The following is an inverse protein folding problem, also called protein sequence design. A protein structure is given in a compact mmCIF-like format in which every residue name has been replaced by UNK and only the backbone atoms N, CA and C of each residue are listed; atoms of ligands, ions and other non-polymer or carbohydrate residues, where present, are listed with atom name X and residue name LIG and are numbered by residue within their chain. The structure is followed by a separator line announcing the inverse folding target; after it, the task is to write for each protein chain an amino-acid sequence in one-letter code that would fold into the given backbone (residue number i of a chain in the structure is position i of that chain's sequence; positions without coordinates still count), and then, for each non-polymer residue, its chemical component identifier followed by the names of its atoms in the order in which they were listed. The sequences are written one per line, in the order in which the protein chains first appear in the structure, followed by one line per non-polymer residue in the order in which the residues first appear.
data_IF_978005106415
#
_entry.id   IF_978005106415
#
_cell.length_a   1.000
_cell.length_b   1.000
_cell.length_c   1.000
_cell.angle_alpha   90.00
_cell.angle_beta   90.00
_cell.angle_gamma   90.00
#
_symmetry.space_group_name_H-M   'P 1'
#
loop_
_entity.id
_entity.type
_entity.pdbx_description
1 polymer ?
#
# COMPACT_ATOMS: atom_id res chain seq x y z
N UNK A 1 -37.91 1.15 -10.10
CA UNK A 1 -37.41 0.78 -9.66
C UNK A 1 -35.77 1.37 -9.07
N UNK A 2 -34.93 1.71 -8.14
CA UNK A 2 -33.75 1.92 -8.30
C UNK A 2 -32.71 0.25 -8.78
N UNK A 3 -32.07 0.36 -9.75
CA UNK A 3 -31.29 -0.29 -10.02
C UNK A 3 -29.23 0.28 -10.01
N UNK A 4 -28.74 -0.94 -10.16
CA UNK A 4 -27.31 -0.68 -10.54
C UNK A 4 -26.37 0.00 -8.66
N UNK A 5 -27.55 -0.44 -7.76
CA UNK A 5 -27.19 0.57 -6.29
C UNK A 5 -25.84 -0.27 -6.13
N UNK A 6 -25.04 0.66 -5.74
CA UNK A 6 -23.30 0.22 -5.49
C UNK A 6 -23.06 -1.07 -4.21
N UNK A 7 -22.22 -1.52 -4.17
CA UNK A 7 -22.00 -2.58 -2.77
C UNK A 7 -21.10 -1.81 -2.12
N UNK A 8 -20.62 -1.90 -0.91
CA UNK A 8 -19.43 -1.71 0.16
C UNK A 8 -18.35 -1.72 -0.59
N UNK A 9 -18.72 -3.51 -1.03
CA UNK A 9 -16.97 -4.15 -1.46
C UNK A 9 -16.55 -3.16 -2.67
N UNK A 10 -17.47 -2.93 -3.50
CA UNK A 10 -17.10 -2.52 -5.26
C UNK A 10 -16.61 -0.94 -5.14
N UNK A 11 -17.32 -0.28 -3.85
CA UNK A 11 -16.69 1.13 -3.85
C UNK A 11 -15.24 1.17 -3.51
N UNK A 12 -14.95 -0.37 -2.13
CA UNK A 12 -13.89 -0.25 -1.49
C UNK A 12 -12.73 -0.60 -2.29
N UNK A 13 -13.13 -1.02 -3.38
CA UNK A 13 -12.30 -2.19 -4.27
C UNK A 13 -12.01 -0.95 -4.87
N UNK A 14 -12.08 -0.35 -5.82
CA UNK A 14 -11.37 0.50 -5.95
C UNK A 14 -11.39 2.01 -5.73
N UNK A 15 -11.53 1.93 -4.30
CA UNK A 15 -10.56 3.14 -3.24
C UNK A 15 -9.08 2.55 -3.68
N UNK A 16 -9.16 1.11 -2.70
CA UNK A 16 -8.07 0.28 -2.82
C UNK A 16 -7.03 0.41 -4.10
N UNK A 17 -7.79 0.37 -5.65
CA UNK A 17 -6.89 0.61 -6.34
C UNK A 17 -6.44 1.69 -6.45
N UNK A 18 -7.25 2.94 -6.81
CA UNK A 18 -6.80 4.33 -6.67
C UNK A 18 -5.00 4.71 -5.42
N UNK A 19 -5.59 4.29 -4.50
CA UNK A 19 -4.58 4.53 -3.33
C UNK A 19 -2.81 3.74 -4.26
N UNK A 20 -3.35 2.72 -4.34
CA UNK A 20 -1.96 1.62 -4.79
C UNK A 20 -1.29 2.18 -6.14
N UNK A 21 -2.46 2.54 -6.82
CA UNK A 21 -1.96 3.33 -7.92
C UNK A 21 -1.43 5.21 -7.85
N UNK A 22 -1.51 5.48 -6.57
CA UNK A 22 -1.55 6.81 -6.74
C UNK A 22 0.49 6.56 -5.83
N UNK A 23 0.44 5.56 -4.62
CA UNK A 23 1.63 4.89 -4.21
C UNK A 23 3.16 4.68 -5.16
N UNK A 24 2.25 3.53 -6.34
CA UNK A 24 3.18 3.43 -7.10
C UNK A 24 3.44 4.16 -8.05
N UNK A 25 2.67 5.59 -8.32
CA UNK A 25 3.51 6.90 -8.89
C UNK A 25 4.65 7.78 -8.12
N UNK A 26 4.53 7.62 -6.50
CA UNK A 26 5.36 7.99 -6.02
C UNK A 26 6.61 6.94 -5.83
N UNK A 27 6.42 5.62 -5.38
CA UNK A 27 7.87 4.94 -5.68
C UNK A 27 8.33 4.90 -7.22
N UNK A 28 7.63 5.54 -8.23
CA UNK A 28 8.06 5.87 -9.27
C UNK A 28 9.28 6.77 -9.75
N UNK A 29 8.53 7.83 -9.18
CA UNK A 29 9.20 9.27 -8.97
C UNK A 29 10.83 9.25 -8.29
N UNK A 30 10.92 8.47 -7.15
CA UNK A 30 12.01 8.15 -6.67
C UNK A 30 12.88 7.00 -7.55
N UNK A 31 12.19 6.01 -7.58
CA UNK A 31 13.00 4.97 -8.69
C UNK A 31 14.01 5.67 -10.12
N UNK A 32 12.90 6.27 -10.63
CA UNK A 32 13.76 7.22 -11.85
C UNK A 32 14.98 7.91 -11.40
N UNK A 33 14.87 8.52 -10.62
CA UNK A 33 16.00 9.56 -9.70
C UNK A 33 17.23 8.63 -9.30
N UNK A 34 16.58 7.76 -8.30
CA UNK A 34 17.87 6.60 -8.04
C UNK A 34 18.61 5.73 -9.03
N UNK A 35 17.85 5.51 -10.03
CA UNK A 35 18.68 4.80 -11.04
C UNK A 35 19.48 6.04 -11.55
N UNK A 36 19.31 6.95 -11.92
CA UNK A 36 19.97 8.15 -12.99
C UNK A 36 20.48 8.72 -12.04
N UNK A 37 20.99 8.77 -10.90
CA UNK A 37 21.49 8.96 -9.43
C UNK A 37 22.16 8.09 -8.57
N UNK A 38 22.47 7.24 -8.78
CA UNK A 38 22.71 5.97 -7.90
C UNK A 38 23.58 6.59 -6.08
N UNK A 39 22.18 6.32 -5.32
CA UNK A 39 22.34 7.04 -3.67
C UNK A 39 23.93 6.06 -3.49
N UNK A 40 24.78 6.81 -3.47
CA UNK A 40 25.77 6.34 -2.56
C UNK A 40 25.65 6.18 -1.40
N UNK A 41 26.31 6.91 -0.42
CA UNK A 41 26.16 6.61 1.58
C UNK A 41 24.89 7.24 1.31
N UNK A 42 24.22 8.59 0.93
CA UNK A 42 23.40 9.53 1.31
C UNK A 42 21.91 8.76 0.89
N UNK A 43 21.31 7.97 1.33
CA UNK A 43 19.68 7.89 1.12
C UNK A 43 18.42 9.20 1.01
N UNK A 44 18.72 10.16 0.82
CA UNK A 44 18.29 11.67 1.23
C UNK A 44 18.49 12.29 -0.43
N UNK A 45 17.92 12.04 -1.61
CA UNK A 45 18.20 13.25 -2.64
C UNK A 45 18.28 14.88 -1.79
N UNK A 46 17.39 15.17 -1.48
CA UNK A 46 17.07 16.76 -0.93
C UNK A 46 18.27 17.13 0.11
N UNK A 47 19.23 16.53 0.82
CA UNK A 47 20.33 16.98 1.43
C UNK A 47 21.90 16.14 1.22
N UNK A 48 21.64 15.39 -0.04
CA UNK A 48 22.96 14.49 -0.05
C UNK A 48 23.42 15.63 -1.28
N UNK A 49 24.69 15.36 -2.24
CA UNK A 49 25.19 15.79 -3.25
C UNK A 49 24.18 15.89 -4.39
N UNK A 50 23.24 15.45 -4.13
CA UNK A 50 21.91 15.42 -5.13
C UNK A 50 21.42 16.43 -5.34
N UNK A 51 21.45 17.44 -4.37
CA UNK A 51 19.95 18.45 -3.78
C UNK A 51 19.81 19.07 -4.73
N UNK A 52 20.43 19.41 -5.60
CA UNK A 52 20.08 20.59 -6.87
C UNK A 52 19.02 19.76 -7.63
N UNK A 53 20.45 18.65 -8.18
CA UNK A 53 19.29 17.45 -9.22
C UNK A 53 17.85 17.33 -8.89
N UNK A 54 17.72 16.56 -7.30
CA UNK A 54 16.70 16.54 -6.60
C UNK A 54 15.78 17.32 -6.84
N UNK A 55 15.61 18.88 -6.62
CA UNK A 55 15.19 20.03 -7.17
C UNK A 55 14.56 20.07 -8.11
N UNK A 56 15.61 20.17 -9.17
CA UNK A 56 15.36 20.20 -10.38
C UNK A 56 14.20 19.53 -10.60
N UNK A 57 14.31 17.69 -10.31
CA UNK A 57 13.72 16.95 -11.36
C UNK A 57 12.41 16.68 -10.64
N UNK A 58 12.33 17.18 -9.06
CA UNK A 58 10.87 17.27 -8.10
C UNK A 58 9.97 18.25 -9.40
N UNK A 59 10.72 19.10 -9.55
CA UNK A 59 9.89 20.55 -10.01
C UNK A 59 9.25 19.83 -11.69
N UNK A 60 10.39 19.29 -12.35
CA UNK A 60 9.62 18.36 -13.28
C UNK A 60 8.51 17.29 -13.44
N UNK A 61 8.59 17.31 -12.11
CA UNK A 61 7.58 16.07 -11.70
C UNK A 61 6.44 16.71 -10.87
N UNK A 62 5.89 17.89 -10.84
CA UNK A 62 5.00 18.67 -10.65
C UNK A 62 3.22 18.62 -10.96
N UNK A 63 3.54 18.25 -11.79
CA UNK A 63 2.25 17.72 -12.71
C UNK A 63 1.91 15.80 -12.42
N UNK A 64 2.99 15.53 -12.60
CA UNK A 64 2.70 14.13 -11.63
C UNK A 64 2.49 14.08 -10.68
N UNK A 65 2.81 14.92 -9.69
CA UNK A 65 2.50 14.76 -8.29
C UNK A 65 1.58 15.51 -7.66
N UNK A 66 0.80 16.21 -8.46
CA UNK A 66 -0.48 17.01 -8.68
C UNK A 66 -1.50 15.90 -9.16
N UNK A 67 -1.52 15.01 -9.94
CA UNK A 67 -2.30 14.35 -10.93
C UNK A 67 -2.40 13.03 -9.63
N UNK A 68 -1.33 12.60 -8.60
CA UNK A 68 -1.89 11.66 -7.74
C UNK A 68 -1.89 12.85 -6.64
N UNK A 69 -2.06 13.66 -6.00
CA UNK A 69 -3.04 14.58 -5.04
C UNK A 69 -4.62 14.26 -5.27
N UNK A 70 -4.67 14.45 -6.34
CA UNK A 70 -6.28 14.13 -7.08
C UNK A 70 -7.02 12.62 -7.31
N UNK A 71 -5.65 11.72 -7.63
CA UNK A 71 -6.14 10.63 -7.10
C UNK A 71 -6.29 9.53 -5.96
N UNK A 72 -5.22 10.35 -5.05
CA UNK A 72 -5.81 10.25 -3.08
C UNK A 72 -6.66 10.95 -3.60
N UNK A 73 -7.31 11.79 -3.28
CA UNK A 73 -8.90 12.36 -3.33
C UNK A 73 -9.73 11.64 -3.53
N UNK A 74 -9.71 11.24 -4.88
CA UNK A 74 -10.79 10.60 -5.38
C UNK A 74 -11.01 8.99 -4.14
N UNK A 75 -9.24 8.14 -4.12
CA UNK A 75 -9.25 6.87 -3.16
C UNK A 75 -10.23 7.39 -2.05
N UNK A 76 -10.08 8.93 -1.01
CA UNK A 76 -10.43 8.58 -0.05
C UNK A 76 -12.01 9.26 0.34
N UNK A 77 -12.32 9.82 -1.23
CA UNK A 77 -13.80 10.01 -1.25
C UNK A 77 -14.58 8.28 -1.31
N UNK A 78 -14.22 7.42 -2.49
CA UNK A 78 -14.68 6.11 -2.37
C UNK A 78 -14.47 5.59 -0.98
N UNK A 79 -13.44 5.40 -0.36
CA UNK A 79 -13.48 4.65 0.80
C UNK A 79 -14.69 5.26 1.59
N UNK A 80 -14.79 6.23 1.84
CA UNK A 80 -15.46 6.98 3.22
C UNK A 80 -17.02 6.21 2.42
N UNK A 81 -17.92 6.80 0.98
CA UNK A 81 -18.26 6.57 0.51
C UNK A 81 -19.15 4.33 0.54
N UNK A 82 -17.89 4.16 0.96
CA UNK A 82 -17.82 2.20 1.14
C UNK A 82 -18.39 2.13 2.24
N UNK A 83 -17.71 2.88 3.57
CA UNK A 83 -18.04 2.87 4.72
C UNK A 83 -19.49 3.49 4.96
N UNK A 84 -19.73 4.02 4.56
CA UNK A 84 -21.64 4.83 4.55
C UNK A 84 -22.00 3.55 3.98
N UNK A 85 -21.87 2.87 2.99
CA UNK A 85 -22.94 2.48 1.72
C UNK A 85 -23.04 0.92 2.69
N UNK A 86 -21.82 0.43 3.76
CA UNK A 86 -22.56 -0.70 4.37
C UNK A 86 -23.16 -0.51 5.43
N UNK A 87 -23.78 0.62 5.63
CA UNK A 87 -24.83 1.20 7.12
C UNK A 87 -26.11 0.95 5.85
N UNK A 88 -26.19 1.88 4.52
CA UNK A 88 -26.68 1.30 3.66
C UNK A 88 -26.81 2.31 2.57
N UNK A 89 -26.69 2.01 0.99
CA UNK A 89 -25.95 2.54 -0.28
C UNK A 89 -27.05 3.80 -0.19
N UNK A 90 -28.53 3.64 0.44
CA UNK A 90 -29.42 4.87 -0.03
C UNK A 90 -28.90 5.76 0.68
N UNK A 91 -28.17 5.85 1.95
CA UNK A 91 -27.46 7.02 2.49
C UNK A 91 -26.61 7.40 1.67
N UNK A 92 -25.71 7.42 1.15
CA UNK A 92 -25.09 8.28 0.07
C UNK A 92 -25.60 9.15 -0.92
N UNK A 93 -27.71 9.15 -0.91
CA UNK A 93 -28.31 9.50 -1.72
C UNK A 93 -28.79 10.59 -0.41
N UNK A 94 -28.19 11.33 0.73
CA UNK A 94 -28.72 12.06 2.11
C UNK A 94 -28.01 13.40 1.07
N UNK A 95 -29.18 14.32 1.44
CA UNK A 95 -29.27 15.96 0.74
C UNK A 95 -29.30 16.01 -0.46
N UNK A 96 -29.86 15.22 -1.53
CA UNK A 96 -30.07 14.37 -2.55
C UNK A 96 -31.54 14.69 -3.01
N UNK A 97 -32.46 15.70 -3.65
CA UNK A 97 -33.63 15.67 -3.97
C UNK A 97 -33.72 14.62 -5.64
N UNK A 98 -34.18 13.55 -5.81
CA UNK A 98 -33.82 12.68 -6.95
C UNK A 98 -35.05 13.42 -7.80
N UNK A 99 -35.10 13.57 -8.75
CA UNK A 99 -36.01 14.27 -10.13
C UNK A 99 -36.86 13.01 -10.31
N UNK A 100 -38.09 12.37 -9.52
CA UNK A 100 -38.23 11.63 -10.43
C UNK A 100 -39.93 11.48 -11.16
N UNK A 101 -39.35 10.58 -12.08
CA UNK A 101 -40.26 11.16 -13.49
C UNK A 101 -41.81 10.51 -13.62
N UNK A 102 -42.72 10.84 -13.39
CA UNK A 102 -44.16 10.40 -13.61
C UNK A 102 -44.29 9.17 -14.67
N UNK A 103 -43.29 8.95 -15.51
CA UNK A 103 -43.32 7.70 -16.22
C UNK A 103 -42.58 6.63 -15.66
N UNK A 104 -43.07 5.46 -15.43
CA UNK A 104 -43.02 4.33 -14.55
C UNK A 104 -41.51 3.68 -15.25
N UNK A 105 -40.47 3.56 -14.79
CA UNK A 105 -38.96 3.17 -15.21
C UNK A 105 -38.22 2.85 -13.78
N UNK A 106 -36.88 2.15 -14.27
CA UNK A 106 -36.14 1.54 -13.47
C UNK A 106 -35.53 3.53 -13.33
N UNK A 107 -34.68 3.35 -12.14
CA UNK A 107 -33.97 5.05 -12.03
C UNK A 107 -32.38 4.12 -11.67
N UNK A 108 -31.22 4.30 -12.86
CA UNK A 108 -29.95 4.09 -12.67
C UNK A 108 -29.33 5.17 -11.18
N UNK A 109 -28.76 4.14 -10.24
CA UNK A 109 -28.30 5.05 -9.34
C UNK A 109 -27.09 5.95 -9.42
N UNK A 110 -26.22 5.85 -10.60
CA UNK A 110 -25.53 6.35 -11.17
C UNK A 110 -25.82 7.75 -11.68
N UNK A 111 -26.66 7.56 -12.04
CA UNK A 111 -27.71 9.35 -12.09
C UNK A 111 -27.89 9.82 -11.15
N UNK A 112 -28.06 9.46 -9.66
CA UNK A 112 -28.74 10.29 -9.15
C UNK A 112 -27.39 11.03 -8.02
N UNK A 113 -27.30 12.18 -7.91
CA UNK A 113 -26.84 13.22 -7.19
C UNK A 113 -26.54 12.46 -5.42
N UNK A 114 -24.78 12.15 -5.45
CA UNK A 114 -24.50 11.46 -3.90
C UNK A 114 -24.18 12.59 -2.98
N UNK A 115 -23.97 12.16 -1.94
CA UNK A 115 -23.48 13.11 -1.05
C UNK A 115 -22.22 13.83 -1.21
N UNK A 116 -22.04 15.08 -1.38
CA UNK A 116 -20.60 15.78 -1.43
C UNK A 116 -19.51 15.15 -0.58
N UNK A 117 -18.18 15.32 -1.46
CA UNK A 117 -17.30 15.18 -0.69
C UNK A 117 -16.59 16.21 0.31
N UNK A 118 -17.50 17.07 0.64
CA UNK A 118 -17.06 18.03 2.06
C UNK A 118 -17.86 17.54 2.76
N UNK A 119 -18.94 16.59 3.42
CA UNK A 119 -19.89 15.84 4.29
C UNK A 119 -19.43 14.54 4.07
N UNK A 120 -18.84 13.86 3.47
CA UNK A 120 -18.63 12.64 3.64
C UNK A 120 -17.97 12.67 5.26
N UNK A 121 -16.70 13.41 6.15
CA UNK A 121 -16.14 13.07 6.89
C UNK A 121 -17.48 13.12 8.04
N UNK A 122 -18.23 13.91 8.04
CA UNK A 122 -19.34 13.89 9.20
C UNK A 122 -20.36 13.28 9.06
N UNK A 123 -20.80 12.69 7.93
CA UNK A 123 -21.56 11.29 7.75
C UNK A 123 -20.93 10.24 8.05
N UNK A 124 -19.76 10.33 7.72
CA UNK A 124 -19.20 8.66 8.51
C UNK A 124 -19.05 8.91 10.27
N UNK A 125 -19.16 10.24 10.85
CA UNK A 125 -18.98 10.29 12.40
C UNK A 125 -19.84 9.93 13.12
N UNK A 126 -20.94 10.38 12.12
CA UNK A 126 -22.37 10.35 12.61
C UNK A 126 -24.27 8.89 11.90
N UNK A 127 -22.86 8.28 11.24
CA UNK A 127 -23.83 7.05 10.40
C UNK A 127 -23.01 5.45 11.24
N UNK A 128 -22.02 6.05 10.70
CA UNK A 128 -21.37 4.39 11.15
C UNK A 128 -20.48 4.51 12.10
N UNK A 129 -20.09 3.07 12.79
CA UNK A 129 -19.65 2.55 14.14
C UNK A 129 -18.53 3.18 14.17
N UNK A 130 -17.30 3.08 13.77
CA UNK A 130 -16.18 3.56 13.69
C UNK A 130 -16.01 5.37 13.03
N UNK A 131 -15.86 6.03 14.12
CA UNK A 131 -15.45 7.72 14.06
C UNK A 131 -14.11 7.58 13.36
N UNK A 132 -13.84 8.85 12.55
CA UNK A 132 -12.97 9.20 12.02
C UNK A 132 -11.69 10.31 12.87
N UNK A 133 -10.50 9.93 12.93
CA UNK A 133 -9.97 11.13 13.56
C UNK A 133 -9.98 12.28 13.38
N UNK A 134 -10.14 13.63 14.15
CA UNK A 134 -9.82 14.76 14.14
C UNK A 134 -8.22 15.26 12.96
N UNK A 135 -7.37 14.29 13.36
CA UNK A 135 -6.29 14.56 12.49
C UNK A 135 -6.90 13.95 10.83
N UNK A 136 -6.87 12.73 10.39
CA UNK A 136 -7.47 12.53 9.36
C UNK A 136 -8.42 13.41 8.47
N UNK A 137 -9.29 13.77 9.58
CA UNK A 137 -10.45 14.89 9.47
C UNK A 137 -9.77 15.58 8.50
N UNK A 138 -8.91 16.84 9.24
CA UNK A 138 -7.90 18.12 8.79
C UNK A 138 -7.28 17.74 7.01
N UNK A 139 -6.36 15.95 7.71
CA UNK A 139 -5.56 15.73 6.49
C UNK A 139 -6.33 15.55 4.94
N UNK A 140 -7.56 15.23 5.11
CA UNK A 140 -8.44 15.00 4.29
C UNK A 140 -8.85 16.08 3.81
N UNK A 141 -9.69 16.98 4.37
CA UNK A 141 -9.81 18.69 3.99
C UNK A 141 -8.97 19.38 3.09
N UNK A 142 -7.62 19.27 3.68
CA UNK A 142 -6.36 20.11 3.17
C UNK A 142 -6.03 19.31 1.34
N UNK A 143 -6.45 17.76 1.67
CA UNK A 143 -5.94 17.17 -0.21
C UNK A 143 -7.09 17.65 -0.69
N UNK A 144 -8.72 17.96 -0.07
CA UNK A 144 -9.50 18.32 -0.78
C UNK A 144 -9.86 19.42 -1.37
N UNK A 145 -8.78 20.23 -0.56
CA UNK A 145 -8.33 21.89 -0.98
C UNK A 145 -7.61 22.15 -2.20
N UNK A 146 -7.08 21.20 -2.18
CA UNK A 146 -5.47 21.30 -3.06
C UNK A 146 -5.67 20.97 -4.63
N UNK A 147 -6.64 19.76 -4.39
CA UNK A 147 -7.04 18.98 -5.62
C UNK A 147 -8.37 19.92 -5.78
N UNK A 148 -9.11 20.70 -5.45
CA UNK A 148 -9.83 21.98 -6.10
C UNK A 148 -9.14 22.96 -6.56
N UNK A 149 -8.02 23.35 -6.04
CA UNK A 149 -7.18 24.23 -6.66
C UNK A 149 -6.85 23.59 -7.79
N UNK A 150 -6.57 22.15 -7.80
CA UNK A 150 -6.09 21.78 -9.34
C UNK A 150 -6.64 22.28 -10.30
N UNK A 151 -7.93 21.17 -10.33
CA UNK A 151 -9.00 21.19 -10.56
C UNK A 151 -9.80 22.72 -11.75
N UNK A 152 -9.70 24.11 -10.72
CA UNK A 152 -10.04 25.12 -11.13
C UNK A 152 -9.19 26.21 -11.79
N UNK A 153 -7.98 25.96 -10.88
CA UNK A 153 -6.86 26.76 -11.72
C UNK A 153 -5.83 25.98 -12.07
N UNK A 154 -5.68 24.80 -12.41
CA UNK A 154 -4.92 23.89 -13.25
C UNK A 154 -3.38 23.69 -12.38
N UNK A 155 -3.83 24.37 -10.96
CA UNK A 155 -2.15 23.76 -10.01
C UNK A 155 -2.53 23.96 -8.66
N UNK A 156 -1.95 23.38 -7.99
CA UNK A 156 -2.32 23.57 -6.38
C UNK A 156 -1.82 24.85 -5.54
N UNK A 157 -1.03 25.73 -6.50
CA UNK A 157 -0.68 26.74 -5.59
C UNK A 157 0.70 26.73 -4.34
N UNK A 158 1.08 25.26 -4.34
CA UNK A 158 2.21 25.11 -3.58
C UNK A 158 2.66 24.17 -4.52
N UNK A 159 4.13 23.63 -4.09
CA UNK A 159 4.28 22.56 -4.45
C UNK A 159 3.96 21.31 -3.88
N UNK A 160 4.46 20.26 -4.21
CA UNK A 160 4.53 19.25 -3.58
C UNK A 160 5.88 18.09 -3.81
N UNK A 161 5.91 17.66 -2.27
CA UNK A 161 7.06 16.70 -1.92
C UNK A 161 6.31 15.32 -1.86
N UNK A 162 7.44 14.32 -2.87
CA UNK A 162 6.77 12.73 -2.65
C UNK A 162 6.42 12.47 -1.30
N UNK A 163 7.96 12.92 -0.37
CA UNK A 163 7.65 12.19 1.06
C UNK A 163 6.51 12.72 2.02
N UNK A 164 6.14 13.83 1.43
CA UNK A 164 5.09 14.33 2.39
C UNK A 164 3.39 13.57 1.94
N UNK A 165 3.55 13.31 0.61
CA UNK A 165 2.26 12.79 -0.11
C UNK A 165 2.39 10.79 0.57
N UNK A 166 3.82 10.42 0.34
CA UNK A 166 3.78 9.04 0.61
C UNK A 166 3.12 9.32 2.30
N UNK A 167 3.60 10.39 3.41
CA UNK A 167 3.38 10.10 4.65
C UNK A 167 1.96 10.39 4.71
N UNK A 168 1.25 11.05 3.86
CA UNK A 168 -0.20 10.96 3.77
C UNK A 168 -1.26 9.55 3.18
N UNK A 169 -0.52 8.71 2.23
CA UNK A 169 -0.71 7.58 2.33
C UNK A 169 -0.71 6.58 3.05
N UNK A 170 0.83 7.01 3.92
CA UNK A 170 0.17 5.83 5.09
C UNK A 170 -0.43 6.34 5.87
N UNK A 171 -0.91 7.80 6.72
CA UNK A 171 -1.77 7.74 7.52
C UNK A 171 -3.39 7.35 7.39
N UNK A 172 -3.54 7.81 5.90
CA UNK A 172 -4.85 7.57 5.19
C UNK A 172 -5.19 6.23 5.00
N UNK A 173 -4.10 5.34 4.69
CA UNK A 173 -4.13 3.80 4.76
C UNK A 173 -4.42 3.11 6.11
N UNK A 174 -3.99 3.71 7.38
CA UNK A 174 -4.20 3.46 8.69
C UNK A 174 -5.66 3.76 9.41
N UNK A 175 -6.20 5.04 8.85
CA UNK A 175 -7.15 5.59 9.05
C UNK A 175 -8.36 4.47 8.80
N UNK A 176 -8.44 4.14 7.28
CA UNK A 176 -9.24 3.69 6.20
C UNK A 176 -9.60 2.00 6.53
N UNK A 177 -8.42 1.52 6.69
CA UNK A 177 -8.31 0.35 6.43
C UNK A 177 -7.19 -0.61 7.26
N UNK A 178 -7.65 -0.18 8.55
CA UNK A 178 -6.68 -0.38 9.73
C UNK A 178 -6.41 -2.29 10.17
N UNK A 179 -7.25 -2.23 9.74
CA UNK A 179 -7.29 -3.94 10.54
C UNK A 179 -6.94 -4.87 9.25
N UNK A 180 -6.48 -4.23 7.97
CA UNK A 180 -5.66 -5.23 6.62
C UNK A 180 -4.64 -4.97 6.84
N UNK A 181 -3.90 -5.84 6.41
CA UNK A 181 -2.09 -5.62 6.23
C UNK A 181 -1.65 -5.13 4.66
N UNK A 182 -0.66 -3.81 4.82
CA UNK A 182 -0.78 -3.22 3.59
C UNK A 182 0.32 -3.95 2.48
N UNK A 183 1.32 -5.12 3.16
CA UNK A 183 2.04 -5.54 2.29
C UNK A 183 1.12 -6.77 0.87
N UNK A 184 -0.17 -7.28 2.42
CA UNK A 184 -1.11 -8.52 1.40
C UNK A 184 -1.88 -7.00 0.52
N UNK A 185 -2.24 -6.39 0.47
CA UNK A 185 -3.12 -5.23 -0.25
C UNK A 185 -2.53 -5.03 -1.40
N UNK A 186 -0.95 -4.33 -1.09
CA UNK A 186 -0.21 -4.37 -2.25
C UNK A 186 0.24 -5.39 -3.29
N UNK A 187 -0.01 -6.65 -2.62
CA UNK A 187 0.55 -8.05 -3.82
C UNK A 187 -0.55 -8.36 -4.16
N UNK A 188 -2.02 -8.31 -3.73
CA UNK A 188 -3.22 -8.44 -4.40
C UNK A 188 -3.42 -7.25 -5.09
N UNK A 189 -2.96 -6.21 -5.09
CA UNK A 189 -3.05 -4.74 -6.13
C UNK A 189 -2.24 -5.23 -7.68
N UNK A 190 -0.89 -5.63 -7.38
CA UNK A 190 -0.47 -6.25 -7.94
C UNK A 190 -1.13 -7.28 -9.13
N UNK A 191 -1.56 -8.24 -8.82
CA UNK A 191 -2.00 -9.49 -9.27
C UNK A 191 -3.27 -9.05 -10.14
N UNK A 192 -3.70 -7.56 -10.19
CA UNK A 192 -4.81 -7.02 -10.63
C UNK A 192 -4.64 -6.02 -11.85
N UNK A 193 -3.44 -5.62 -12.24
CA UNK A 193 -2.90 -4.49 -13.14
C UNK A 193 -2.77 -5.01 -14.36
N UNK A 194 -2.62 -4.51 -15.34
CA UNK A 194 -2.45 -4.90 -16.65
C UNK A 194 -1.08 -5.78 -16.98
N UNK A 195 -0.17 -5.89 -15.91
CA UNK A 195 0.85 -6.69 -16.17
C UNK A 195 1.14 -8.16 -15.57
N UNK A 196 -0.39 -7.92 -14.33
CA UNK A 196 -0.99 -9.33 -14.22
C UNK A 196 -1.51 -10.34 -14.79
N UNK A 197 -1.63 -9.77 -16.29
CA UNK A 197 -1.85 -10.89 -17.48
C UNK A 197 -0.61 -11.25 -17.52
N UNK A 198 0.52 -11.43 -17.61
CA UNK A 198 2.06 -11.47 -17.49
C UNK A 198 2.24 -12.54 -16.40
N UNK A 199 1.50 -12.27 -15.56
CA UNK A 199 2.27 -13.36 -13.94
C UNK A 199 1.51 -14.69 -14.22
N UNK A 200 1.64 -15.55 -14.70
CA UNK A 200 1.65 -17.04 -15.20
C UNK A 200 2.22 -18.05 -14.15
N UNK A 201 2.62 -16.97 -12.89
CA UNK A 201 3.44 -18.19 -12.06
C UNK A 201 4.60 -18.98 -12.31
N UNK A 202 4.90 -18.76 -13.71
CA UNK A 202 6.14 -19.62 -14.44
C UNK A 202 6.99 -18.35 -15.19
N UNK A 203 6.83 -17.22 -15.16
CA UNK A 203 7.95 -16.04 -15.64
C UNK A 203 8.19 -15.10 -14.53
N UNK A 204 6.54 -14.84 -14.17
CA UNK A 204 6.43 -13.60 -13.65
C UNK A 204 5.33 -13.57 -11.84
N UNK A 205 5.47 -13.31 -11.14
CA UNK A 205 4.22 -13.37 -9.75
C UNK A 205 4.21 -12.08 -9.59
N UNK A 206 2.83 -11.64 -8.71
CA UNK A 206 2.47 -10.54 -8.29
C UNK A 206 3.80 -10.36 -7.01
N UNK A 207 3.84 -11.27 -6.16
CA UNK A 207 4.59 -11.42 -5.27
C UNK A 207 6.52 -11.08 -5.59
N UNK A 208 6.12 -11.73 -6.77
CA UNK A 208 8.03 -11.20 -7.39
C UNK A 208 8.29 -9.59 -7.60
N UNK A 209 7.10 -9.09 -8.24
CA UNK A 209 6.87 -8.20 -8.64
C UNK A 209 7.14 -7.14 -7.17
N UNK A 210 6.08 -7.07 -6.19
CA UNK A 210 6.12 -6.74 -4.71
C UNK A 210 7.51 -6.68 -4.21
N UNK A 211 8.28 -8.23 -4.08
CA UNK A 211 9.31 -8.40 -3.40
C UNK A 211 10.39 -7.67 -4.08
N UNK A 212 10.44 -7.53 -5.39
CA UNK A 212 11.53 -6.25 -6.07
C UNK A 212 11.82 -4.98 -5.57
N UNK A 213 10.31 -4.09 -5.59
CA UNK A 213 10.22 -3.39 -4.90
C UNK A 213 10.22 -2.92 -3.56
N UNK A 214 10.44 -3.99 -2.35
CA UNK A 214 10.51 -4.01 -0.87
C UNK A 214 11.48 -2.80 -0.71
N UNK A 215 12.89 -3.22 -0.93
CA UNK A 215 14.00 -2.15 -0.60
C UNK A 215 13.52 -0.57 -1.27
N UNK A 216 13.36 -0.20 -2.08
CA UNK A 216 12.64 0.92 -2.93
C UNK A 216 11.21 1.59 -1.84
N UNK A 217 10.66 0.64 -1.40
CA UNK A 217 9.32 1.15 -0.50
C UNK A 217 10.38 1.26 0.94
N UNK A 218 11.06 0.74 1.24
CA UNK A 218 11.26 0.46 2.55
C UNK A 218 12.32 1.34 2.41
N UNK A 219 13.52 2.15 1.66
CA UNK A 219 13.97 3.22 1.87
C UNK A 219 13.20 4.19 1.58
N UNK A 220 12.18 4.86 0.69
CA UNK A 220 11.64 5.98 0.73
C UNK A 220 10.36 6.11 2.31
N UNK A 221 10.01 5.03 2.58
CA UNK A 221 9.04 5.50 4.03
C UNK A 221 10.29 5.88 4.85
N UNK A 222 9.98 6.91 5.66
CA UNK A 222 10.33 7.39 7.03
C UNK A 222 10.33 6.32 8.29
N UNK A 223 11.06 6.44 9.44
CA UNK A 223 10.97 5.36 10.05
C UNK A 223 9.53 5.56 11.28
N UNK A 224 9.15 6.47 11.29
CA UNK A 224 7.50 7.04 11.66
C UNK A 224 6.76 6.72 11.07
N UNK A 225 6.73 6.52 9.85
CA UNK A 225 5.88 6.34 8.63
C UNK A 225 5.80 4.42 8.36
N UNK A 226 6.99 3.70 8.67
CA UNK A 226 7.40 2.80 8.43
C UNK A 226 6.68 1.98 9.96
N UNK A 227 6.64 2.39 11.54
CA UNK A 227 5.98 1.80 12.20
C UNK A 227 4.78 1.53 12.18
N UNK A 228 4.44 3.10 11.81
CA UNK A 228 2.55 3.41 11.72
C UNK A 228 2.16 1.90 10.80
N UNK A 229 2.40 1.94 10.01
CA UNK A 229 2.28 1.38 8.48
C UNK A 229 2.44 -0.50 9.03
N UNK A 230 3.29 -0.87 9.39
CA UNK A 230 3.61 -2.40 9.65
C UNK A 230 3.52 -2.37 11.00
N UNK A 231 3.74 -1.56 12.05
CA UNK A 231 3.77 -1.98 13.65
C UNK A 231 4.68 -2.39 13.73
N UNK A 232 5.85 -2.32 13.28
CA UNK A 232 7.14 -2.87 13.97
C UNK A 232 8.35 -1.32 13.54
N UNK A 233 9.83 -1.40 14.46
CA UNK A 233 10.64 -0.31 13.65
C UNK A 233 11.43 -0.77 12.60
N UNK A 234 11.66 0.16 11.51
CA UNK A 234 12.63 0.27 10.51
C UNK A 234 13.92 -0.66 10.36
N UNK A 235 14.56 -0.49 12.34
CA UNK A 235 15.19 -1.21 12.49
C UNK A 235 15.33 -2.95 12.99
N UNK A 236 14.22 -2.90 13.35
CA UNK A 236 14.30 -4.51 13.03
C UNK A 236 14.21 -5.47 12.66
N UNK A 237 15.37 -6.21 13.00
CA UNK A 237 16.07 -7.84 12.01
C UNK A 237 14.72 -8.35 11.06
N UNK A 238 14.95 -8.39 9.98
CA UNK A 238 13.79 -8.62 8.99
C UNK A 238 14.40 -10.26 8.57
N UNK A 239 13.76 -11.20 8.59
CA UNK A 239 13.79 -12.50 8.26
C UNK A 239 13.31 -13.19 6.75
N UNK A 240 13.60 -14.09 5.59
CA UNK A 240 13.03 -14.64 4.89
C UNK A 240 11.64 -15.33 5.40
N UNK A 241 10.01 -15.12 4.60
CA UNK A 241 9.17 -15.94 4.71
C UNK A 241 9.47 -16.98 3.64
N UNK A 242 9.64 -17.99 3.88
CA UNK A 242 9.82 -19.29 2.91
C UNK A 242 8.45 -19.45 1.91
N UNK A 243 7.50 -19.24 2.68
CA UNK A 243 6.14 -18.67 1.76
C UNK A 243 6.05 -18.07 0.88
N UNK A 244 6.24 -17.07 0.95
CA UNK A 244 6.25 -15.58 0.43
C UNK A 244 7.60 -16.10 -0.77
N UNK A 245 8.49 -16.08 -0.48
CA UNK A 245 9.76 -16.75 -1.47
C UNK A 245 9.60 -17.58 -2.39
N UNK A 246 8.73 -18.98 -1.95
CA UNK A 246 8.04 -19.66 -2.96
C UNK A 246 7.09 -19.13 -3.96
N UNK A 247 6.74 -18.38 -3.07
CA UNK A 247 5.60 -17.53 -4.43
C UNK A 247 5.49 -16.71 -5.28
N UNK A 248 7.15 -15.67 -4.93
CA UNK A 248 7.74 -14.95 -6.14
C UNK A 248 9.02 -15.79 -6.38
N UNK A 249 9.38 -16.85 -6.11
CA UNK A 249 10.33 -17.93 -7.29
C UNK A 249 9.69 -18.49 -8.57
N UNK A 250 10.26 -17.99 -9.49
CA UNK A 250 9.73 -18.29 -10.79
C UNK A 250 10.88 -18.88 -11.30
N UNK A 251 10.39 -19.55 -12.62
CA UNK A 251 12.08 -20.56 -13.55
C UNK A 251 12.62 -19.74 -14.09
N UNK A 252 12.92 -18.58 -14.33
CA UNK A 252 13.86 -17.82 -14.45
C UNK A 252 14.75 -16.90 -13.73
N UNK A 253 13.85 -16.77 -12.51
CA UNK A 253 14.01 -15.47 -11.37
C UNK A 253 14.32 -15.62 -9.92
N UNK A 254 15.77 -16.24 -9.34
CA UNK A 254 15.23 -16.46 -8.01
C UNK A 254 15.19 -15.02 -7.43
N UNK A 255 14.67 -15.35 -6.45
CA UNK A 255 14.33 -14.17 -5.60
C UNK A 255 15.58 -13.77 -4.84
N UNK A 256 16.61 -12.46 -4.76
CA UNK A 256 17.51 -12.16 -4.01
C UNK A 256 16.62 -12.55 -2.02
N UNK A 257 17.67 -13.07 -1.38
CA UNK A 257 17.27 -13.67 0.17
C UNK A 257 17.71 -12.20 0.40
N UNK A 258 18.38 -11.18 0.36
CA UNK A 258 18.77 -10.35 1.05
C UNK A 258 17.96 -9.43 0.83
N UNK A 259 17.25 -8.96 0.20
CA UNK A 259 15.99 -8.23 -0.17
C UNK A 259 15.07 -8.50 0.02
N UNK A 260 14.50 -9.77 -0.29
CA UNK A 260 13.45 -10.14 0.58
C UNK A 260 12.78 -10.45 2.02
N UNK A 261 13.63 -9.95 2.51
CA UNK A 261 12.69 -10.50 3.75
C UNK A 261 11.95 -9.47 4.42
N UNK A 262 10.53 -10.28 4.62
CA UNK A 262 9.26 -9.47 5.02
C UNK A 262 8.93 -10.21 6.39
N UNK A 263 9.84 -11.25 7.26
CA UNK A 263 9.19 -11.55 8.40
C UNK A 263 10.36 -11.20 9.76
N UNK A 264 9.54 -10.83 10.50
CA UNK A 264 10.16 -10.63 11.94
C UNK A 264 9.89 -11.16 13.11
N UNK A 265 10.59 -11.33 14.38
CA UNK A 265 9.81 -11.99 15.30
C UNK A 265 9.15 -11.75 16.38
N UNK A 266 8.29 -12.01 16.16
CA UNK A 266 7.00 -11.54 17.39
C UNK A 266 7.76 -11.92 19.02
N UNK A 267 8.33 -12.90 18.68
CA UNK A 267 8.80 -13.47 20.45
C UNK A 267 9.92 -14.28 19.89
N UNK A 268 10.58 -14.71 20.70
CA UNK A 268 11.42 -15.91 20.82
C UNK A 268 11.36 -16.95 19.59
N UNK A 269 10.16 -17.55 19.36
CA UNK A 269 9.49 -18.85 18.91
C UNK A 269 8.71 -18.68 17.94
N UNK A 270 8.18 -17.09 17.50
CA UNK A 270 7.17 -16.87 16.91
C UNK A 270 7.66 -15.87 15.47
N UNK A 271 8.12 -16.07 14.51
CA UNK A 271 8.16 -15.29 13.15
C UNK A 271 6.50 -14.78 12.68
N UNK A 272 6.81 -13.76 12.25
CA UNK A 272 5.65 -13.38 11.23
C UNK A 272 5.91 -12.35 9.98
N UNK A 273 4.91 -13.23 9.31
CA UNK A 273 5.41 -12.25 7.90
C UNK A 273 4.31 -10.99 7.83
N UNK A 274 4.91 -9.89 7.25
CA UNK A 274 4.08 -8.61 6.95
C UNK A 274 3.86 -8.63 5.93
N UNK A 275 4.29 -9.51 5.21
CA UNK A 275 3.26 -10.04 3.51
C UNK A 275 2.19 -10.82 3.63
N UNK A 276 2.12 -11.98 3.94
CA UNK A 276 1.07 -12.88 4.26
C UNK A 276 0.58 -13.04 5.16
N UNK A 277 0.83 -12.34 6.31
CA UNK A 277 0.57 -12.31 7.55
C UNK A 277 0.14 -13.27 8.70
N UNK A 278 0.80 -14.18 8.04
CA UNK A 278 0.83 -15.87 8.64
C UNK A 278 2.05 -16.05 9.73
N UNK A 279 1.96 -16.72 11.28
CA UNK A 279 2.77 -17.05 12.38
C UNK A 279 3.15 -18.47 11.63
N UNK A 280 4.92 -18.34 11.85
CA UNK A 280 5.11 -19.39 11.83
C UNK A 280 5.62 -19.82 13.17
N UNK A 281 5.96 -21.23 13.32
CA UNK A 281 6.98 -21.39 14.80
C UNK A 281 8.32 -22.06 14.36
N UNK A 282 9.47 -21.51 14.72
CA UNK A 282 10.99 -21.80 14.64
C UNK A 282 11.55 -21.69 15.75
N UNK A 283 12.76 -22.79 15.82
CA UNK A 283 13.56 -22.84 16.59
C UNK A 283 14.88 -21.83 16.64
N UNK A 284 15.55 -21.98 17.26
CA UNK A 284 16.59 -20.74 17.66
C UNK A 284 18.11 -21.85 18.05
N UNK A 285 18.24 -22.30 16.46
CA UNK A 285 19.78 -23.29 16.06
C UNK A 285 20.39 -22.40 15.29
N UNK A 286 21.59 -22.94 15.85
CA UNK A 286 22.81 -21.99 14.58
C UNK A 286 22.74 -22.72 13.09
N UNK A 287 22.37 -21.93 11.81
CA UNK A 287 22.31 -22.22 11.31
C UNK A 287 23.96 -23.07 10.47
N UNK A 288 23.34 -24.00 10.12
CA UNK A 288 24.58 -25.44 9.30
C UNK A 288 25.34 -24.67 8.27
N UNK A 289 24.76 -23.62 7.59
CA UNK A 289 25.46 -23.27 6.29
C UNK A 289 26.50 -22.20 6.53
N UNK A 290 27.34 -22.76 5.82
CA UNK A 290 29.04 -22.13 5.08
C UNK A 290 28.92 -20.44 5.38
N UNK A 291 29.40 -19.82 6.11
CA UNK A 291 29.19 -18.06 6.14
C UNK A 291 27.94 -17.58 6.68
N UNK A 292 26.49 -18.41 7.20
CA UNK A 292 25.72 -17.77 7.37
C UNK A 292 25.55 -18.11 8.83
N UNK A 293 25.27 -16.75 9.59
CA UNK A 293 25.52 -15.96 10.92
C UNK A 293 23.76 -16.58 11.65
N UNK A 294 22.85 -16.92 10.74
CA UNK A 294 21.45 -17.01 11.21
C UNK A 294 21.22 -18.37 12.04
N UNK A 295 20.21 -17.94 13.01
CA UNK A 295 19.57 -18.69 14.26
C UNK A 295 18.21 -19.03 13.88
N UNK A 296 17.48 -18.37 13.06
CA UNK A 296 16.26 -19.14 12.91
C UNK A 296 15.48 -20.00 12.54
N UNK A 297 15.35 -21.05 12.57
CA UNK A 297 14.89 -22.15 11.90
C UNK A 297 13.35 -22.74 11.91
N UNK A 298 13.32 -22.92 10.52
CA UNK A 298 11.68 -23.72 10.84
C UNK A 298 11.81 -25.39 11.24
N UNK A 299 11.13 -25.72 11.84
CA UNK A 299 11.18 -26.72 11.78
C UNK A 299 9.84 -27.88 11.02
N UNK A 300 10.15 -29.11 10.37
CA UNK A 300 9.26 -29.31 9.07
C UNK A 300 7.82 -30.30 9.15
N UNK A 301 7.36 -28.93 10.02
CA UNK A 301 5.24 -28.98 10.15
C UNK A 301 5.00 -27.75 8.48
N UNK A 302 5.25 -27.69 8.02
CA UNK A 302 5.13 -26.91 6.56
C UNK A 302 6.06 -26.96 5.45
N UNK A 303 7.28 -27.27 5.42
CA UNK A 303 8.07 -27.67 4.78
C UNK A 303 8.92 -29.05 4.21
N UNK A 304 9.36 -29.22 3.69
CA UNK A 304 9.78 -30.29 3.34
C UNK A 304 11.18 -31.15 4.34
N UNK A 305 12.03 -29.77 4.28
CA UNK A 305 12.76 -30.22 5.67
C UNK A 305 13.06 -28.64 6.40
N UNK A 306 13.84 -28.93 7.12
CA UNK A 306 13.97 -27.53 8.34
C UNK A 306 14.81 -26.69 7.50
N UNK A 307 14.44 -25.14 7.02
CA UNK A 307 15.31 -24.32 6.76
C UNK A 307 15.65 -23.00 6.95
N UNK A 308 16.66 -22.39 7.04
CA UNK A 308 17.31 -20.64 7.41
C UNK A 308 16.13 -19.74 7.30
N UNK A 309 15.46 -19.20 8.13
CA UNK A 309 14.98 -17.47 7.48
C UNK A 309 15.92 -16.68 7.26
N UNK A 310 16.81 -16.86 7.36
CA UNK A 310 18.42 -15.90 7.09
C UNK A 310 19.12 -16.27 5.98
N UNK A 311 19.65 -17.19 5.58
CA UNK A 311 20.23 -17.42 3.95
C UNK A 311 19.16 -18.14 3.17
N UNK A 312 18.03 -18.95 3.75
CA UNK A 312 17.50 -19.60 2.74
C UNK A 312 17.72 -21.28 2.52
N UNK A 313 19.09 -21.62 3.48
CA UNK A 313 19.61 -22.58 3.08
C UNK A 313 18.83 -23.74 3.97
N UNK A 314 18.79 -25.03 3.20
CA UNK A 314 18.99 -25.94 4.27
C UNK A 314 19.12 -26.56 5.16
N UNK A 315 18.73 -27.27 6.49
CA UNK A 315 19.29 -27.71 7.39
C UNK A 315 19.05 -28.93 7.61
N UNK A 316 19.60 -29.92 6.50
CA UNK A 316 19.67 -31.44 6.84
C UNK A 316 20.76 -31.71 8.05
N UNK A 317 20.07 -32.97 8.52
CA UNK A 317 21.54 -33.64 9.26
C UNK A 317 22.52 -34.31 8.67
N UNK A 318 23.75 -33.77 8.95
CA UNK A 318 24.70 -34.16 8.12
C UNK A 318 24.51 -36.12 8.39
N UNK A 319 24.38 -36.89 7.03
CA UNK A 319 24.54 -38.08 7.65
C UNK A 319 25.86 -38.55 7.47
#
# INVERSE_FOLDING_TARGET
MIVNVPTPQTLNDVALRLYFSAWSSLIYVRVHFDEAFPPGEDSRPEKGGWAEEWSEYIEGCQPELQAVCSVIQQSNELALKARICAVSPYLLLLNSTPKLSTVPGDIDFSELRTIDASDLPASVNSLCKETLSDEYIRSYNEIRSLRNKIAHLGHAGSKFEPETLLELLVDQYIELWSERAWLTDRVNFASRTGLAFFQDGKYTSAAAEVMCELPLIFTAIKKSAFKKLFGIEKTTRRYLCHACVTDASVRYHEVDPVRSRTAYLKDKFTLHCLMCGVDYSVVREACRSDGCTGNVISRSGYAECDVCHTCGSEQTEAS
#
